data_IF_661467021152
#
_entry.id   IF_661467021152
#
_cell.length_a   1.000
_cell.length_b   1.000
_cell.length_c   1.000
_cell.angle_alpha   90.00
_cell.angle_beta   90.00
_cell.angle_gamma   90.00
#
_symmetry.space_group_name_H-M   'P 1'
#
loop_
_entity.id
_entity.type
_entity.pdbx_description
1 polymer ?
#
# COMPACT_ATOMS: atom_id res chain seq x y z
N UNK A 1 -37.36 -17.22 -4.62
CA UNK A 1 -37.31 -15.62 -5.66
C UNK A 1 -36.83 -14.39 -4.74
N UNK A 2 -35.38 -14.60 -5.05
CA UNK A 2 -34.53 -13.27 -4.45
C UNK A 2 -34.44 -12.20 -5.27
N UNK A 3 -34.94 -11.06 -4.87
CA UNK A 3 -34.94 -9.56 -5.33
C UNK A 3 -33.31 -8.66 -5.17
N UNK A 4 -32.87 -8.35 -5.94
CA UNK A 4 -31.45 -7.84 -6.00
C UNK A 4 -32.46 -6.64 -5.06
N UNK A 5 -31.55 -5.71 -4.19
CA UNK A 5 -31.43 -5.10 -3.57
C UNK A 5 -30.51 -3.85 -4.19
N UNK A 6 -31.19 -2.43 -4.05
CA UNK A 6 -30.13 -1.75 -5.01
C UNK A 6 -30.27 -0.83 -3.37
N UNK A 7 -28.33 -0.74 -3.35
CA UNK A 7 -28.25 -0.25 -2.18
C UNK A 7 -27.50 1.42 -2.29
N UNK A 8 -27.75 2.44 -2.99
CA UNK A 8 -27.94 3.84 -3.78
C UNK A 8 -28.97 4.64 -2.88
N UNK A 9 -29.92 4.14 -2.64
CA UNK A 9 -31.30 5.77 -2.20
C UNK A 9 -31.57 5.81 -0.67
N UNK A 10 -31.01 4.64 0.47
CA UNK A 10 -31.72 5.04 1.51
C UNK A 10 -30.65 5.18 2.56
N UNK A 11 -29.25 6.31 1.94
CA UNK A 11 -28.23 6.92 3.00
C UNK A 11 -28.72 7.75 3.79
N UNK A 12 -29.34 8.55 3.46
CA UNK A 12 -29.83 10.24 4.12
C UNK A 12 -30.04 10.65 5.40
N UNK A 13 -30.51 9.10 6.63
CA UNK A 13 -31.28 9.68 7.54
C UNK A 13 -30.66 9.20 8.62
N UNK A 14 -29.63 8.41 9.13
CA UNK A 14 -29.31 8.24 10.85
C UNK A 14 -28.02 9.28 10.69
N UNK A 15 -27.76 9.34 11.78
CA UNK A 15 -26.63 9.94 12.10
C UNK A 15 -25.14 9.69 12.47
N UNK A 16 -24.66 9.39 11.05
CA UNK A 16 -23.19 9.10 11.06
C UNK A 16 -22.21 10.05 11.25
N UNK A 17 -20.86 9.42 11.40
CA UNK A 17 -19.64 10.25 11.43
C UNK A 17 -19.37 10.96 10.40
N UNK A 18 -19.67 11.99 10.20
CA UNK A 18 -19.64 13.18 8.90
C UNK A 18 -17.50 13.03 9.26
N UNK A 19 -16.80 12.37 7.87
CA UNK A 19 -15.89 12.47 7.82
C UNK A 19 -15.86 14.19 7.22
N UNK A 20 -15.27 15.20 7.46
CA UNK A 20 -15.30 16.73 7.32
C UNK A 20 -13.84 16.50 6.24
N UNK A 21 -14.76 16.05 5.06
CA UNK A 21 -14.14 16.30 3.76
C UNK A 21 -14.24 17.47 3.26
N UNK A 22 -14.91 18.46 4.28
CA UNK A 22 -14.83 20.09 3.88
C UNK A 22 -13.52 21.05 4.28
N UNK A 23 -12.49 20.36 4.69
CA UNK A 23 -11.07 20.81 5.36
C UNK A 23 -9.80 20.29 4.34
N UNK A 24 -10.03 19.72 3.47
CA UNK A 24 -8.86 19.75 2.22
C UNK A 24 -9.10 20.70 1.25
N UNK A 25 -8.71 21.98 1.56
CA UNK A 25 -8.70 22.95 0.45
C UNK A 25 -7.76 22.45 -0.64
N UNK A 26 -8.90 21.86 -1.59
CA UNK A 26 -8.17 21.47 -3.26
C UNK A 26 -7.65 22.95 -3.86
N UNK A 27 -7.71 23.76 -3.82
CA UNK A 27 -7.51 24.84 -3.94
C UNK A 27 -5.89 25.38 -4.27
N UNK A 28 -5.42 25.07 -2.99
CA UNK A 28 -4.06 24.40 -2.65
C UNK A 28 -3.18 23.76 -3.21
N UNK A 29 -3.46 22.81 -3.67
CA UNK A 29 -3.04 21.00 -4.08
C UNK A 29 -2.02 21.91 -5.42
N UNK A 30 -1.38 21.10 -5.77
CA UNK A 30 0.53 22.03 -6.43
C UNK A 30 -0.35 21.47 -7.93
N UNK A 31 0.26 21.88 -8.94
CA UNK A 31 -0.07 21.55 -10.44
C UNK A 31 0.46 20.52 -10.79
N UNK A 32 1.45 19.82 -10.26
CA UNK A 32 2.11 18.09 -10.26
C UNK A 32 0.99 17.24 -9.86
N UNK A 33 0.84 16.36 -10.30
CA UNK A 33 -0.15 15.34 -10.01
C UNK A 33 0.46 14.32 -8.78
N UNK A 34 1.67 14.40 -8.70
CA UNK A 34 2.24 13.36 -7.71
C UNK A 34 2.69 14.33 -6.32
N UNK A 35 2.79 15.64 -6.41
CA UNK A 35 2.91 16.24 -5.31
C UNK A 35 1.45 16.55 -4.72
N UNK A 36 0.36 16.69 -5.62
CA UNK A 36 -0.82 16.64 -4.80
C UNK A 36 -1.00 14.99 -4.13
N UNK A 37 -1.02 14.24 -4.77
CA UNK A 37 -1.05 12.83 -4.21
C UNK A 37 -0.07 12.87 -3.00
N UNK A 38 0.66 13.42 -2.43
CA UNK A 38 1.35 13.45 -1.25
C UNK A 38 1.02 14.79 -0.48
N UNK A 39 0.35 15.44 -0.84
CA UNK A 39 -0.56 16.78 -0.11
C UNK A 39 -1.31 16.19 1.11
N UNK A 40 -1.98 15.25 -0.58
CA UNK A 40 -3.36 14.95 -0.05
C UNK A 40 -3.35 13.55 1.06
N UNK A 41 -2.30 12.59 0.76
CA UNK A 41 -1.67 11.66 1.79
C UNK A 41 -1.56 11.75 3.06
N UNK A 42 -0.99 12.95 3.11
CA UNK A 42 -0.28 13.57 4.37
C UNK A 42 -2.31 14.17 5.42
N UNK A 43 -2.54 14.68 4.43
CA UNK A 43 -4.46 15.18 4.48
C UNK A 43 -4.65 14.16 5.07
N UNK A 44 -5.03 13.04 4.36
CA UNK A 44 -6.06 11.38 4.45
C UNK A 44 -5.49 10.70 5.67
N UNK A 45 -3.99 11.29 6.27
CA UNK A 45 -3.30 10.39 7.39
C UNK A 45 -4.07 10.26 8.61
N UNK A 46 -4.39 11.73 9.28
CA UNK A 46 -4.92 11.80 10.57
C UNK A 46 -6.13 11.17 10.65
N UNK A 47 -7.16 11.40 9.37
CA UNK A 47 -8.58 10.98 9.37
C UNK A 47 -8.63 9.80 8.97
N UNK A 48 -7.56 8.40 8.79
CA UNK A 48 -7.64 7.08 8.49
C UNK A 48 -6.95 6.26 9.64
N UNK A 49 -6.23 6.93 10.37
CA UNK A 49 -5.85 6.96 11.95
C UNK A 49 -7.22 6.80 12.79
N UNK A 50 -7.84 7.59 12.91
CA UNK A 50 -9.01 7.65 13.68
C UNK A 50 -10.31 6.68 13.26
N UNK A 51 -9.86 6.41 12.01
CA UNK A 51 -10.91 5.29 11.26
C UNK A 51 -10.36 4.05 12.04
N UNK A 52 -9.12 3.62 11.81
CA UNK A 52 -8.54 2.62 12.83
C UNK A 52 -8.42 2.42 13.68
N UNK A 53 -8.50 3.60 14.90
CA UNK A 53 -8.93 3.11 16.24
C UNK A 53 -10.30 2.94 16.62
N UNK A 54 -11.64 3.68 15.56
CA UNK A 54 -12.62 2.73 15.93
C UNK A 54 -12.79 1.70 15.58
N UNK A 55 -12.23 1.05 14.42
CA UNK A 55 -12.36 -0.36 14.22
C UNK A 55 -11.63 -0.97 15.17
N UNK A 56 -10.72 -0.95 15.63
CA UNK A 56 -9.79 -1.77 16.36
C UNK A 56 -10.46 -1.63 17.61
N UNK A 57 -11.09 -1.02 18.43
CA UNK A 57 -12.47 -1.14 19.41
C UNK A 57 -13.43 -2.05 18.59
N UNK A 58 -13.78 -1.76 18.23
CA UNK A 58 -15.20 -2.63 17.70
C UNK A 58 -15.26 -4.27 16.50
N UNK A 59 -13.77 -4.51 17.21
CA UNK A 59 -13.43 -5.84 16.62
C UNK A 59 -12.44 -6.06 17.94
N UNK A 60 -12.36 -5.78 18.98
CA UNK A 60 -11.26 -5.80 19.88
C UNK A 60 -10.16 -6.68 19.59
N UNK A 61 -9.42 -5.60 19.16
CA UNK A 61 -7.47 -6.30 17.95
C UNK A 61 -7.26 -4.80 18.34
N UNK A 62 -7.57 -3.75 19.62
CA UNK A 62 -6.58 -2.93 19.77
C UNK A 62 -5.04 -2.50 19.59
N UNK A 63 -4.55 -3.71 20.24
CA UNK A 63 -3.07 -3.91 20.39
C UNK A 63 -2.40 -4.48 19.39
N UNK A 64 -3.14 -5.07 18.00
CA UNK A 64 -2.43 -5.41 16.87
C UNK A 64 -2.89 -4.26 15.60
N UNK A 65 -3.95 -3.70 16.23
CA UNK A 65 -3.56 -2.08 15.29
C UNK A 65 -2.71 -1.11 15.48
N UNK A 66 -2.84 -0.95 17.10
CA UNK A 66 -1.32 -0.27 17.71
C UNK A 66 -0.34 -0.51 17.05
N UNK A 67 0.22 -1.88 16.98
CA UNK A 67 1.15 -2.35 16.32
C UNK A 67 1.48 -2.54 15.21
N UNK A 68 0.09 -2.35 14.51
CA UNK A 68 0.27 -2.01 12.72
C UNK A 68 0.47 -0.52 12.94
N UNK A 69 0.15 0.19 13.25
CA UNK A 69 0.74 1.54 13.06
C UNK A 69 1.61 1.99 13.47
N UNK A 70 2.50 1.04 14.85
CA UNK A 70 3.78 1.54 15.15
C UNK A 70 4.83 1.26 14.12
N UNK A 71 4.44 0.07 13.61
CA UNK A 71 5.55 -0.98 12.32
C UNK A 71 5.45 -0.07 11.41
N UNK A 72 4.49 0.23 10.88
CA UNK A 72 4.24 1.44 9.69
C UNK A 72 5.09 2.72 9.75
N UNK A 73 5.06 3.34 11.13
CA UNK A 73 5.66 4.76 10.97
C UNK A 73 7.12 3.98 11.34
N UNK A 74 7.86 2.96 11.68
CA UNK A 74 8.64 2.83 12.17
C UNK A 74 9.29 2.28 10.40
N UNK A 75 8.41 2.03 9.19
CA UNK A 75 9.13 1.96 8.41
C UNK A 75 9.32 3.03 7.44
N UNK A 76 8.21 4.23 7.65
CA UNK A 76 8.38 5.50 6.77
C UNK A 76 9.78 6.17 7.77
N UNK A 77 9.94 6.10 8.70
CA UNK A 77 10.99 6.97 9.05
C UNK A 77 12.40 6.07 8.54
N UNK A 78 12.58 4.81 9.09
CA UNK A 78 13.94 4.38 7.78
C UNK A 78 13.91 4.15 6.62
N UNK A 79 12.65 4.19 5.60
CA UNK A 79 12.35 4.51 4.20
C UNK A 79 12.74 5.80 3.96
N UNK A 80 12.71 6.97 4.33
CA UNK A 80 12.96 8.35 4.16
C UNK A 80 14.74 8.27 4.68
N UNK A 81 15.28 7.88 5.62
CA UNK A 81 16.77 7.98 5.80
C UNK A 81 17.53 7.25 4.53
N UNK A 82 16.24 6.14 3.86
CA UNK A 82 17.48 5.33 2.87
C UNK A 82 17.23 5.98 1.79
N UNK A 83 15.93 7.06 1.34
CA UNK A 83 15.83 7.72 0.49
C UNK A 83 16.85 8.40 0.01
N UNK A 84 16.74 10.05 1.53
CA UNK A 84 17.83 10.62 1.55
C UNK A 84 19.01 10.25 1.28
N UNK A 85 19.82 9.31 1.67
CA UNK A 85 21.08 8.95 1.25
C UNK A 85 21.43 8.18 -0.30
N UNK A 86 20.31 7.87 -0.91
CA UNK A 86 20.11 7.30 -2.15
C UNK A 86 19.60 8.79 -3.01
N UNK A 87 19.04 9.69 -2.34
CA UNK A 87 18.93 11.33 -3.38
C UNK A 87 19.96 11.61 -3.11
N UNK A 88 21.20 11.92 -2.21
CA UNK A 88 22.81 12.84 -2.01
C UNK A 88 23.26 11.92 -3.06
N UNK A 89 23.58 10.51 -3.01
CA UNK A 89 24.39 9.59 -3.84
C UNK A 89 24.11 9.75 -5.10
N UNK A 90 22.64 9.77 -5.66
CA UNK A 90 22.27 9.83 -6.72
C UNK A 90 22.95 11.65 -7.88
N UNK A 91 22.27 12.37 -6.77
CA UNK A 91 22.72 13.96 -7.15
C UNK A 91 24.78 13.90 -7.41
N UNK A 92 25.57 13.37 -6.81
CA UNK A 92 26.33 13.37 -6.97
C UNK A 92 27.39 12.32 -8.32
N UNK A 93 26.32 11.84 -8.99
CA UNK A 93 26.71 10.96 -10.17
C UNK A 93 25.76 11.50 -11.37
N UNK A 94 25.21 12.70 -10.91
CA UNK A 94 24.05 13.54 -11.94
C UNK A 94 22.92 12.68 -12.64
N UNK A 95 22.34 11.93 -11.54
CA UNK A 95 21.26 11.10 -11.96
C UNK A 95 19.82 11.40 -10.99
N UNK A 96 18.67 11.51 -11.38
CA UNK A 96 17.34 12.36 -10.77
C UNK A 96 17.41 10.83 -9.76
N UNK A 97 16.63 11.57 -8.81
CA UNK A 97 15.57 10.52 -8.09
C UNK A 97 14.97 9.41 -8.87
N UNK A 98 14.07 10.56 -9.56
CA UNK A 98 13.06 9.75 -10.35
C UNK A 98 13.86 8.32 -11.48
N UNK A 99 14.89 8.67 -11.91
CA UNK A 99 16.15 7.66 -12.39
C UNK A 99 15.96 6.13 -11.75
N UNK A 100 15.73 6.72 -10.79
CA UNK A 100 16.53 6.15 -9.31
C UNK A 100 15.51 5.17 -9.21
N UNK A 101 14.22 5.75 -9.08
CA UNK A 101 13.07 4.75 -8.64
C UNK A 101 12.12 4.02 -9.94
N UNK A 102 13.10 4.48 -11.19
CA UNK A 102 12.71 3.72 -11.86
C UNK A 102 13.55 2.32 -12.19
N UNK A 103 14.33 2.57 -12.12
CA UNK A 103 15.35 1.26 -11.48
C UNK A 103 15.08 0.40 -10.74
N UNK A 104 14.33 1.65 -9.78
CA UNK A 104 14.17 0.21 -8.49
C UNK A 104 12.68 -0.36 -9.00
N UNK A 105 12.17 0.09 -9.50
CA UNK A 105 11.01 -0.39 -9.97
C UNK A 105 10.74 -1.51 -11.42
N UNK A 106 12.09 -1.33 -11.95
CA UNK A 106 12.14 -2.44 -12.74
C UNK A 106 12.82 -3.53 -12.08
N UNK A 107 13.60 -3.43 -10.84
CA UNK A 107 14.39 -4.45 -10.01
C UNK A 107 12.62 -5.15 -10.09
N UNK A 108 12.21 -3.87 -8.94
CA UNK A 108 11.29 -5.30 -8.20
C UNK A 108 10.36 -5.79 -9.25
N UNK A 109 9.96 -5.27 -10.22
CA UNK A 109 9.42 -6.13 -11.47
C UNK A 109 9.87 -7.65 -11.76
N UNK A 110 10.75 -7.40 -11.85
CA UNK A 110 12.16 -8.91 -11.82
C UNK A 110 11.96 -9.96 -10.82
N UNK A 111 12.53 -9.15 -9.51
CA UNK A 111 11.84 -9.91 -8.50
C UNK A 111 10.49 -10.91 -8.07
N UNK A 112 9.62 -9.76 -8.89
CA UNK A 112 8.18 -10.56 -8.64
C UNK A 112 7.85 -11.43 -9.62
N UNK A 113 8.80 -11.58 -10.95
CA UNK A 113 8.63 -12.59 -11.74
C UNK A 113 9.43 -13.70 -11.66
N UNK A 114 10.63 -13.27 -11.16
CA UNK A 114 11.22 -14.26 -9.97
C UNK A 114 10.28 -15.57 -9.05
N UNK A 115 9.25 -14.15 -8.25
CA UNK A 115 8.96 -15.01 -7.36
C UNK A 115 7.69 -15.87 -7.78
N UNK A 116 6.63 -14.93 -8.72
CA UNK A 116 5.64 -15.57 -9.53
C UNK A 116 6.28 -17.50 -10.02
N UNK A 117 7.44 -17.24 -10.52
CA UNK A 117 7.71 -18.70 -10.50
C UNK A 117 8.22 -20.12 -9.34
N UNK A 118 9.12 -19.28 -8.41
CA UNK A 118 9.31 -19.75 -7.01
C UNK A 118 8.03 -20.55 -6.66
N UNK A 119 6.85 -19.73 -6.56
CA UNK A 119 5.67 -19.52 -5.72
C UNK A 119 4.17 -19.01 -6.13
N UNK A 120 4.19 -20.56 -6.90
CA UNK A 120 3.05 -20.73 -7.97
C UNK A 120 1.76 -20.43 -6.65
N UNK A 121 0.77 -20.29 -7.65
CA UNK A 121 -0.52 -19.63 -6.79
C UNK A 121 -1.23 -20.78 -6.44
N UNK A 122 -1.13 -20.82 -4.64
CA UNK A 122 -1.84 -21.76 -4.13
C UNK A 122 -3.28 -22.13 -4.25
N UNK A 123 -3.81 -23.42 -3.36
CA UNK A 123 -5.69 -23.60 -3.52
C UNK A 123 -5.99 -22.73 -2.46
N UNK A 124 -5.15 -22.05 -1.35
CA UNK A 124 -5.62 -22.03 -0.01
C UNK A 124 -4.19 -21.15 0.66
N UNK A 125 -4.68 -20.17 1.49
CA UNK A 125 -4.09 -19.55 1.95
C UNK A 125 -2.68 -19.73 2.67
N UNK A 126 -1.54 -19.65 2.72
CA UNK A 126 -0.37 -20.28 3.40
C UNK A 126 -0.62 -19.41 5.11
N UNK A 127 -0.28 -20.43 5.75
CA UNK A 127 -0.02 -20.42 6.93
C UNK A 127 1.01 -19.23 7.18
N UNK A 128 0.77 -19.36 8.51
CA UNK A 128 1.76 -17.94 9.10
C UNK A 128 3.16 -18.14 9.39
N UNK A 129 4.04 -19.47 9.35
CA UNK A 129 4.88 -20.00 9.05
C UNK A 129 5.51 -19.54 7.68
N UNK A 130 4.77 -20.28 6.85
CA UNK A 130 4.80 -20.05 5.75
C UNK A 130 4.87 -18.66 4.92
N UNK A 131 4.31 -17.70 5.61
CA UNK A 131 4.01 -16.82 4.84
C UNK A 131 5.17 -15.75 5.70
N UNK A 132 5.79 -16.36 6.64
CA UNK A 132 7.05 -15.91 7.02
C UNK A 132 8.49 -15.95 6.72
N UNK A 133 8.61 -17.29 5.87
CA UNK A 133 9.55 -18.00 5.00
C UNK A 133 9.72 -17.20 4.08
N UNK A 134 8.51 -16.95 3.18
CA UNK A 134 7.96 -15.94 1.87
C UNK A 134 8.38 -14.87 2.26
N UNK A 135 8.28 -13.87 2.75
CA UNK A 135 8.25 -13.30 3.02
C UNK A 135 9.82 -12.24 3.12
N UNK A 136 10.18 -13.19 4.01
CA UNK A 136 11.76 -13.35 4.50
C UNK A 136 12.73 -13.41 3.42
N UNK A 137 12.30 -14.51 2.69
CA UNK A 137 12.90 -14.60 1.42
C UNK A 137 12.82 -13.38 -0.10
N UNK A 138 11.35 -13.14 -0.25
CA UNK A 138 11.49 -11.64 -0.75
C UNK A 138 12.05 -11.02 -0.21
N UNK A 139 12.35 -10.50 0.68
CA UNK A 139 13.04 -9.53 0.97
C UNK A 139 14.36 -9.65 1.52
N UNK A 140 14.89 -10.80 1.43
CA UNK A 140 16.89 -11.22 1.01
C UNK A 140 16.64 -10.32 -0.50
N UNK A 141 15.98 -11.29 -1.51
CA UNK A 141 15.87 -10.74 -2.53
C UNK A 141 16.23 -9.28 -3.08
N UNK A 142 14.72 -8.86 -2.74
CA UNK A 142 15.09 -7.13 -2.85
C UNK A 142 16.10 -6.70 -1.99
N UNK A 143 17.17 -6.87 -1.04
CA UNK A 143 18.03 -6.13 -0.24
C UNK A 143 18.91 -6.22 -1.43
N UNK A 144 19.45 -7.42 -1.74
CA UNK A 144 20.95 -7.67 -2.20
C UNK A 144 20.92 -6.82 -3.84
N UNK A 145 19.64 -6.67 -4.53
CA UNK A 145 19.32 -6.26 -5.54
C UNK A 145 19.13 -4.55 -5.68
N UNK A 146 18.27 -3.75 -3.98
CA UNK A 146 18.41 -2.28 -3.84
C UNK A 146 20.14 -2.00 -3.15
N UNK A 147 20.92 -3.38 -3.03
CA UNK A 147 22.25 -3.14 -2.57
C UNK A 147 22.89 -2.98 -3.68
N UNK A 148 23.00 -3.93 -4.84
CA UNK A 148 23.67 -3.64 -6.10
C UNK A 148 23.68 -2.31 -6.88
N UNK A 149 22.42 -1.26 -6.66
CA UNK A 149 21.94 -0.49 -7.07
C UNK A 149 22.65 0.92 -6.61
N UNK A 150 22.69 0.98 -4.89
CA UNK A 150 22.85 1.40 -4.40
C UNK A 150 24.58 2.07 -4.31
N UNK A 151 25.42 0.35 -4.24
CA UNK A 151 26.75 0.49 -4.50
C UNK A 151 27.44 1.13 -6.02
N UNK A 152 26.28 0.71 -7.43
CA UNK A 152 26.42 1.50 -8.10
C UNK A 152 26.90 2.70 -8.47
N UNK A 153 25.97 3.49 -7.66
CA UNK A 153 25.87 4.84 -7.52
C UNK A 153 26.84 5.48 -6.33
N UNK A 154 27.50 4.76 -5.84
CA UNK A 154 28.53 5.14 -4.50
C UNK A 154 28.11 5.22 -2.94
N UNK A 155 26.83 4.79 -2.97
CA UNK A 155 26.69 4.77 -1.75
C UNK A 155 27.34 3.22 -1.28
N UNK A 156 28.21 3.12 -0.03
CA UNK A 156 28.65 2.16 0.87
C UNK A 156 27.80 1.33 1.17
N UNK A 157 28.06 -0.16 0.57
CA UNK A 157 26.85 -1.88 0.63
C UNK A 157 26.92 -1.53 2.86
N UNK A 158 27.60 -1.80 3.23
CA UNK A 158 27.23 -1.30 5.11
C UNK A 158 26.30 -0.51 5.14
N UNK A 159 26.39 0.80 4.68
CA UNK A 159 25.18 1.59 5.46
C UNK A 159 24.34 1.14 4.63
N UNK A 160 23.75 0.86 3.22
CA UNK A 160 22.63 0.17 2.92
C UNK A 160 22.25 -0.73 3.25
N UNK A 161 22.59 -1.79 3.82
CA UNK A 161 22.63 -3.02 4.28
C UNK A 161 21.93 -2.38 5.68
N UNK A 162 22.32 -2.05 6.71
CA UNK A 162 22.03 -1.15 7.48
C UNK A 162 20.61 -0.53 7.72
N UNK A 163 20.73 0.55 6.76
CA UNK A 163 19.17 1.05 6.39
C UNK A 163 18.47 -0.16 6.02
N UNK A 164 18.48 -1.07 5.02
CA UNK A 164 17.62 -2.48 4.68
C UNK A 164 17.18 -3.42 5.48
N UNK A 165 18.13 -3.12 6.99
CA UNK A 165 18.44 -3.87 8.02
C UNK A 165 16.85 -3.59 8.93
N UNK A 166 16.88 -2.37 9.31
CA UNK A 166 16.08 -1.18 9.40
C UNK A 166 14.62 -1.36 8.94
N UNK A 167 14.77 -1.50 7.95
CA UNK A 167 13.08 -1.70 6.85
C UNK A 167 12.39 -2.76 7.18
N UNK A 168 13.60 -3.88 6.20
CA UNK A 168 13.19 -5.05 6.64
C UNK A 168 12.49 -5.93 7.71
N UNK A 169 12.85 -6.00 8.83
CA UNK A 169 12.10 -6.30 9.78
C UNK A 169 10.77 -6.27 10.00
N UNK A 170 10.61 -4.83 10.30
CA UNK A 170 9.08 -3.98 9.90
C UNK A 170 8.16 -4.79 9.14
N UNK A 171 8.65 -4.48 7.76
CA UNK A 171 7.63 -4.92 6.51
C UNK A 171 7.60 -6.46 6.56
N UNK A 172 8.42 -7.49 7.30
CA UNK A 172 7.97 -8.93 7.20
C UNK A 172 7.07 -8.98 8.78
N UNK A 173 7.35 -8.14 9.59
CA UNK A 173 6.18 -8.03 10.92
C UNK A 173 4.81 -7.52 10.57
N UNK A 174 5.14 -6.61 9.86
CA UNK A 174 3.66 -5.83 9.08
C UNK A 174 3.07 -6.93 8.60
N UNK A 175 3.57 -7.81 7.58
CA UNK A 175 3.46 -8.65 6.55
C UNK A 175 2.44 -9.53 7.15
N UNK A 176 2.80 -10.44 8.52
CA UNK A 176 2.58 -11.03 9.22
C UNK A 176 1.42 -11.05 9.88
N UNK A 177 1.19 -9.59 10.54
CA UNK A 177 0.51 -8.94 11.39
C UNK A 177 -0.64 -8.92 10.64
N UNK A 178 -0.95 -8.37 9.70
CA UNK A 178 -1.77 -7.56 8.32
C UNK A 178 -2.54 -8.95 8.29
N UNK A 179 -1.85 -10.41 7.70
CA UNK A 179 -1.99 -11.58 7.32
C UNK A 179 -2.74 -11.98 8.31
N UNK A 180 -2.53 -11.78 9.57
CA UNK A 180 -3.07 -12.94 10.79
C UNK A 180 -4.38 -12.26 10.94
N UNK A 181 -4.03 -10.81 11.13
CA UNK A 181 -5.65 -10.10 11.36
C UNK A 181 -6.39 -9.96 9.89
N UNK A 182 -6.25 -10.29 8.90
CA UNK A 182 -7.49 -10.93 8.10
C UNK A 182 -7.43 -12.08 7.88
N UNK A 183 -6.77 -12.69 8.50
CA UNK A 183 -7.51 -14.61 9.35
C UNK A 183 -8.81 -14.45 9.81
N UNK A 184 -8.20 -13.35 11.39
CA UNK A 184 -9.25 -13.75 12.12
C UNK A 184 -10.70 -12.08 11.57
N UNK A 185 -10.06 -11.38 10.97
CA UNK A 185 -10.99 -10.41 11.00
C UNK A 185 -10.93 -10.20 9.17
N UNK A 186 -11.79 -10.94 8.49
CA UNK A 186 -11.73 -11.00 6.77
C UNK A 186 -12.02 -9.13 6.52
N UNK A 187 -13.03 -8.43 6.83
CA UNK A 187 -13.28 -7.52 6.70
C UNK A 187 -12.49 -6.29 6.51
N UNK A 188 -11.62 -6.70 7.65
CA UNK A 188 -10.25 -5.66 7.86
C UNK A 188 -9.12 -5.46 7.00
N UNK A 189 -9.20 -6.31 5.93
CA UNK A 189 -8.78 -6.65 4.61
C UNK A 189 -8.16 -4.99 3.84
N UNK A 190 -9.75 -4.67 3.49
CA UNK A 190 -9.87 -3.47 2.61
C UNK A 190 -9.25 -2.19 3.24
N UNK A 191 -9.77 -1.89 4.81
CA UNK A 191 -8.84 -1.20 5.59
C UNK A 191 -7.94 -0.93 6.01
N UNK A 192 -6.77 -1.97 6.48
CA UNK A 192 -5.20 -2.29 6.30
C UNK A 192 -4.34 -2.30 5.59
N UNK A 193 -5.06 -2.74 4.13
CA UNK A 193 -4.79 -2.37 3.08
C UNK A 193 -4.39 -0.31 2.22
N UNK A 194 -5.43 -0.09 2.52
CA UNK A 194 -5.70 1.50 2.19
C UNK A 194 -5.14 2.28 3.60
N UNK A 195 -5.19 1.83 4.21
CA UNK A 195 -4.47 2.58 5.50
C UNK A 195 -2.89 2.45 5.28
N UNK A 196 -2.33 0.91 5.16
CA UNK A 196 -1.01 1.01 4.62
C UNK A 196 -0.92 1.63 3.13
N UNK A 197 -1.86 1.72 2.46
CA UNK A 197 -1.42 2.84 0.99
C UNK A 197 -1.38 3.60 1.67
N UNK A 198 -2.01 5.01 2.18
CA UNK A 198 -2.37 6.03 2.62
C UNK A 198 -0.75 6.59 3.16
N UNK A 199 -0.33 5.93 4.11
CA UNK A 199 0.80 5.85 5.11
C UNK A 199 2.05 6.06 4.08
N UNK A 200 2.29 5.18 3.01
CA UNK A 200 2.77 4.97 2.23
C UNK A 200 3.40 6.54 1.23
N UNK A 201 1.76 6.74 1.08
CA UNK A 201 2.44 8.33 -0.19
C UNK A 201 3.42 9.34 0.18
N UNK A 202 3.77 9.85 1.43
CA UNK A 202 4.60 10.51 1.88
C UNK A 202 6.22 10.15 1.12
N UNK A 203 6.68 8.45 1.46
CA UNK A 203 7.45 8.17 0.35
C UNK A 203 6.99 7.52 -0.74
N UNK A 204 7.09 8.67 -1.54
CA UNK A 204 6.87 8.57 -3.41
C UNK A 204 7.49 7.49 -4.09
N UNK A 205 9.22 7.53 -3.66
CA UNK A 205 10.04 7.51 -3.73
C UNK A 205 10.00 5.48 -3.94
N UNK A 206 9.49 4.80 -3.12
CA UNK A 206 9.26 3.47 -2.53
C UNK A 206 7.51 3.02 -3.16
N UNK A 207 7.20 3.85 -2.89
CA UNK A 207 5.49 3.83 -3.02
C UNK A 207 5.50 3.03 -5.18
N UNK A 208 5.96 4.07 -5.58
CA UNK A 208 6.26 4.00 -7.03
C UNK A 208 6.19 2.33 -7.40
N UNK A 209 7.73 2.56 -7.06
CA UNK A 209 8.46 0.38 -7.46
C UNK A 209 7.62 -0.16 -6.79
N UNK A 210 7.08 0.11 -5.45
CA UNK A 210 6.04 -0.89 -4.64
C UNK A 210 4.45 -1.00 -5.25
N UNK A 211 4.14 0.39 -5.89
CA UNK A 211 2.87 0.11 -6.71
C UNK A 211 3.25 -0.79 -8.09
N UNK A 212 4.64 -0.29 -8.75
CA UNK A 212 5.27 -0.86 -9.56
C UNK A 212 5.24 -2.74 -9.64
N UNK A 213 5.35 -3.48 -8.36
CA UNK A 213 4.52 -5.13 -7.87
C UNK A 213 3.25 -5.00 -8.15
N UNK A 214 2.73 -4.30 -7.91
CA UNK A 214 1.36 -4.44 -7.98
C UNK A 214 0.71 -4.40 -9.66
N UNK A 215 1.53 -4.27 -10.31
CA UNK A 215 1.28 -3.62 -12.03
C UNK A 215 0.87 -2.72 -12.18
N UNK A 216 1.11 -1.46 -11.34
CA UNK A 216 0.58 -0.28 -11.74
C UNK A 216 1.94 0.88 -11.93
N UNK A 217 1.96 1.23 -13.37
CA UNK A 217 2.83 2.09 -13.96
C UNK A 217 2.50 3.46 -13.52
N UNK A 218 3.81 4.43 -14.32
CA UNK A 218 3.52 5.86 -13.82
C UNK A 218 1.95 6.18 -14.49
N UNK A 219 1.23 5.71 -15.58
CA UNK A 219 -0.10 6.10 -16.24
C UNK A 219 -0.85 5.01 -15.60
N UNK A 220 -1.11 4.18 -14.53
CA UNK A 220 -1.67 3.27 -14.10
C UNK A 220 -1.37 2.00 -14.54
N UNK A 221 -2.52 0.97 -14.34
CA UNK A 221 -2.15 -0.58 -14.29
C UNK A 221 -2.03 -0.73 -15.90
N UNK A 222 -0.37 -1.43 -16.03
CA UNK A 222 0.12 -1.85 -16.57
C UNK A 222 -0.39 -3.34 -17.23
N UNK A 223 -0.83 -3.32 -18.52
CA UNK A 223 -1.54 -4.66 -19.04
C UNK A 223 -0.82 -5.47 -18.82
N UNK A 224 -1.37 -6.83 -18.72
CA UNK A 224 -0.91 -7.95 -18.80
C UNK A 224 -0.03 -8.74 -17.66
N UNK A 225 0.00 -7.67 -16.76
CA UNK A 225 0.79 -8.06 -15.25
C UNK A 225 -0.25 -8.14 -14.57
N UNK A 226 -0.89 -9.61 -14.10
CA UNK A 226 -1.77 -9.81 -12.96
C UNK A 226 -1.18 -9.88 -11.91
N UNK A 227 0.09 -9.68 -11.20
CA UNK A 227 1.22 -9.11 -10.21
C UNK A 227 -0.11 -9.28 -9.17
N UNK A 228 -0.84 -8.32 -9.37
CA UNK A 228 -1.25 -7.62 -7.92
C UNK A 228 -2.70 -8.85 -7.79
N UNK A 229 -3.10 -9.87 -8.41
CA UNK A 229 -3.93 -10.71 -8.22
C UNK A 229 -3.69 -12.01 -7.78
N UNK A 230 -1.94 -11.99 -8.11
CA UNK A 230 -0.98 -13.37 -8.17
C UNK A 230 -0.55 -12.82 -6.10
N UNK A 231 -0.45 -11.39 -5.99
CA UNK A 231 -0.06 -11.21 -4.50
C UNK A 231 -1.08 -11.76 -3.55
N UNK A 232 -1.98 -10.92 -4.22
CA UNK A 232 -3.46 -11.12 -3.29
C UNK A 232 -3.81 -12.83 -3.22
N UNK A 233 -3.90 -13.34 -3.92
CA UNK A 233 -3.80 -15.06 -4.16
C UNK A 233 -3.10 -15.47 -3.20
N UNK A 234 -1.93 -15.21 -3.18
CA UNK A 234 -0.99 -16.10 -2.38
C UNK A 234 -0.46 -15.67 -1.33
N UNK A 235 -0.52 -14.02 -0.97
CA UNK A 235 -0.51 -13.73 0.34
C UNK A 235 -1.85 -13.80 1.52
N UNK A 236 -2.92 -13.75 0.86
CA UNK A 236 -4.32 -13.83 1.34
C UNK A 236 -5.02 -14.29 0.68
N UNK A 237 -4.85 -15.07 0.23
CA UNK A 237 -5.91 -16.33 -0.82
C UNK A 237 -7.25 -16.03 -1.68
N UNK A 238 -8.23 -16.33 -1.94
CA UNK A 238 -9.70 -15.57 -1.88
C UNK A 238 -10.56 -14.82 -1.16
N UNK A 239 -9.94 -14.36 -0.22
CA UNK A 239 -10.65 -13.77 0.63
C UNK A 239 -11.32 -12.37 -0.33
N UNK A 240 -10.74 -11.64 -1.07
CA UNK A 240 -11.27 -10.29 -2.08
C UNK A 240 -12.10 -10.72 -2.57
N UNK A 241 -13.56 -10.37 -1.67
CA UNK A 241 -14.40 -10.33 -2.41
C UNK A 241 -14.92 -9.24 -4.24
N UNK A 242 -15.42 -9.89 -4.75
CA UNK A 242 -15.40 -8.86 -6.39
C UNK A 242 -16.65 -7.48 -6.09
N UNK A 243 -15.52 -6.59 -5.65
CA UNK A 243 -16.05 -5.26 -5.04
C UNK A 243 -15.34 -4.77 -4.25
N UNK A 244 -14.18 -5.26 -3.88
CA UNK A 244 -13.31 -5.11 -2.86
C UNK A 244 -12.59 -3.47 -3.14
N UNK A 245 -11.99 -2.68 -2.40
CA UNK A 245 -11.24 -1.70 -2.96
C UNK A 245 -10.41 -2.35 -4.04
N UNK A 246 -9.78 -3.13 -3.71
CA UNK A 246 -8.59 -3.93 -4.72
C UNK A 246 -8.83 -3.59 -6.12
N UNK A 247 -10.62 -4.27 -6.93
CA UNK A 247 -11.12 -4.35 -7.42
C UNK A 247 -11.83 -2.88 -8.12
N UNK A 248 -11.89 -2.45 -7.25
CA UNK A 248 -12.07 -0.53 -7.43
C UNK A 248 -10.70 -0.49 -7.67
N UNK A 249 -9.63 -0.14 -7.46
CA UNK A 249 -7.97 0.64 -8.08
C UNK A 249 -8.14 -0.70 -9.33
N UNK A 250 -7.84 -1.47 -9.55
CA UNK A 250 -8.11 -2.16 -10.67
C UNK A 250 -9.10 -1.91 -11.43
N UNK A 251 -10.37 -1.47 -11.73
CA UNK A 251 -11.05 -0.51 -12.47
C UNK A 251 -11.11 0.87 -12.41
N UNK A 252 -10.26 1.59 -11.66
CA UNK A 252 -10.20 3.09 -11.88
C UNK A 252 -9.06 2.93 -12.47
N UNK A 253 -7.76 1.89 -12.35
CA UNK A 253 -6.71 2.10 -13.27
C UNK A 253 -7.18 1.73 -14.45
N UNK A 254 -7.80 1.24 -15.03
CA UNK A 254 -8.28 0.39 -16.27
C UNK A 254 -9.09 1.84 -17.06
N UNK A 255 -9.78 2.34 -16.14
CA UNK A 255 -10.61 3.77 -16.62
C UNK A 255 -9.59 5.08 -16.91
N UNK A 256 -8.59 5.37 -17.89
CA UNK A 256 -8.59 6.46 -17.89
C UNK A 256 -7.44 7.64 -16.93
N UNK A 257 -6.37 7.82 -17.07
CA UNK A 257 -4.88 8.20 -17.11
C UNK A 257 -5.09 9.58 -16.49
N UNK A 258 -6.31 10.11 -16.42
CA UNK A 258 -6.22 11.65 -15.62
C UNK A 258 -7.24 11.91 -14.47
N UNK A 259 -7.73 11.23 -13.89
CA UNK A 259 -9.15 11.87 -12.82
C UNK A 259 -8.69 10.45 -12.34
N UNK A 260 -8.05 9.37 -12.16
CA UNK A 260 -8.35 8.14 -11.65
C UNK A 260 -7.73 7.96 -10.00
N UNK A 261 -6.96 9.37 -10.00
CA UNK A 261 -7.03 9.49 -8.13
C UNK A 261 -7.87 10.47 -7.81
N UNK A 262 -8.29 11.10 -7.89
CA UNK A 262 -9.48 11.99 -7.16
C UNK A 262 -10.78 11.30 -7.43
N UNK A 263 -11.29 10.11 -7.88
CA UNK A 263 -12.02 9.02 -8.08
C UNK A 263 -11.79 8.25 -6.65
N UNK A 264 -10.45 7.53 -6.56
CA UNK A 264 -9.73 6.92 -5.73
C UNK A 264 -9.90 7.65 -4.27
N UNK A 265 -9.82 9.10 -4.26
CA UNK A 265 -9.83 9.78 -3.20
C UNK A 265 -11.42 9.81 -2.39
N UNK A 266 -12.27 10.51 -3.80
CA UNK A 266 -13.92 9.75 -3.43
C UNK A 266 -14.00 8.73 -3.02
N UNK A 267 -13.62 7.51 -3.39
CA UNK A 267 -14.04 6.15 -3.29
C UNK A 267 -13.48 5.90 -1.70
N UNK A 268 -12.16 6.23 -1.49
CA UNK A 268 -12.11 5.70 0.01
C UNK A 268 -12.89 6.76 0.70
N UNK A 269 -12.78 8.29 1.03
CA UNK A 269 -13.83 8.73 1.64
C UNK A 269 -15.33 8.38 1.61
N UNK A 270 -16.25 7.94 0.70
CA UNK A 270 -17.10 7.48 0.68
C UNK A 270 -17.17 5.75 1.17
N UNK A 271 -16.15 4.95 0.96
CA UNK A 271 -16.06 3.52 1.18
C UNK A 271 -15.53 3.73 3.15
N UNK A 272 -15.18 4.53 3.47
CA UNK A 272 -14.93 4.63 4.92
C UNK A 272 -16.56 5.33 5.76
N UNK A 273 -16.96 6.27 4.82
CA UNK A 273 -18.27 6.88 5.22
C UNK A 273 -19.45 5.26 5.29
N UNK A 274 -18.99 4.54 4.53
CA UNK A 274 -19.90 3.55 3.93
C UNK A 274 -20.04 2.61 4.64
N UNK A 275 -18.35 2.50 5.22
CA UNK A 275 -17.95 1.46 6.57
C UNK A 275 -19.09 1.64 7.74
N UNK A 276 -18.33 3.17 8.21
CA UNK A 276 -19.13 3.86 9.65
C UNK A 276 -21.09 3.86 9.26
N UNK A 277 -20.83 3.63 8.09
CA UNK A 277 -22.68 4.26 8.00
C UNK A 277 -23.68 2.73 8.27
N UNK A 278 -22.96 1.82 7.40
CA UNK A 278 -22.93 0.11 8.09
C UNK A 278 -24.04 0.28 9.50
N UNK A 279 -23.02 0.84 10.00
CA UNK A 279 -22.96 0.43 11.76
C UNK A 279 -23.78 1.58 12.46
N UNK A 280 -24.22 2.76 12.56
CA UNK A 280 -25.58 3.48 13.00
C UNK A 280 -26.86 3.26 12.98
#
# INVERSE_FOLDING_TARGET
MVRPFNTLENIKENGGVTLHTNGIDTSVLPFDAWERVIALGKALQTNILLVLDDIANNYHVVDKIHEFKSTMTAIMVKASGLREDLSKAAEAHGITLEALSDELAALFAKVLDELQVEFPAPDEAPSHELRKEMVSRVLDRVEEEIVHIGVKYGVSETNLRAHIDGIKSPIEKLTILTGDLIEEHPVLFDVLVVTASIMLIPEGFILRPLLSLFGFGPYGPVKGRSAAAWCQRRFFGAVVTKGSWFSLLQRAGMRFVTSWWEKLVVGIGAALVAIGVKRA
#
